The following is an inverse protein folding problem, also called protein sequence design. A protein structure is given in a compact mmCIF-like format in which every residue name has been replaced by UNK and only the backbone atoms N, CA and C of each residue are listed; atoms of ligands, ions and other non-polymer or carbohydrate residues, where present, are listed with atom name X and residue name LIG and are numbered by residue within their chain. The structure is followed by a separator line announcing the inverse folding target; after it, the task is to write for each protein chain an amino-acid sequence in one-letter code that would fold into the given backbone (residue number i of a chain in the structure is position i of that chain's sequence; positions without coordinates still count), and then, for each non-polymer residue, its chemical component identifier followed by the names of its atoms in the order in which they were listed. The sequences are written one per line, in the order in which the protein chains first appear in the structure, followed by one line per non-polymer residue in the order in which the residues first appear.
data_IF_454574805636
#
_entry.id   IF_454574805636
#
_cell.length_a   1.000
_cell.length_b   1.000
_cell.length_c   1.000
_cell.angle_alpha   90.00
_cell.angle_beta   90.00
_cell.angle_gamma   90.00
#
_symmetry.space_group_name_H-M   'P 1'
#
loop_
_entity.id
_entity.type
_entity.pdbx_description
1 polymer ?
#
# COMPACT_ATOMS: atom_id res chain seq x y z
N UNK A 1 61.99 0.89 19.74
CA UNK A 1 60.66 0.57 21.09
C UNK A 1 59.86 1.63 20.34
N UNK A 2 60.13 2.70 19.59
CA UNK A 2 59.33 4.19 19.10
C UNK A 2 58.13 3.65 17.73
N UNK A 3 58.38 2.70 17.03
CA UNK A 3 57.74 1.98 15.86
C UNK A 3 56.46 1.13 15.84
N UNK A 4 56.84 0.95 17.14
CA UNK A 4 55.36 -0.35 17.19
C UNK A 4 54.18 0.25 17.70
N UNK A 5 54.49 1.50 18.53
CA UNK A 5 53.00 2.14 18.72
C UNK A 5 52.92 3.12 17.93
N UNK A 6 53.38 3.54 16.95
CA UNK A 6 52.67 3.90 15.67
C UNK A 6 51.87 3.29 15.29
N UNK A 7 52.28 1.99 14.79
CA UNK A 7 51.48 1.14 13.88
C UNK A 7 50.31 0.82 14.70
N UNK A 8 50.31 0.88 16.09
CA UNK A 8 49.07 0.34 16.81
C UNK A 8 47.54 1.36 16.61
N UNK A 9 48.41 2.54 16.68
CA UNK A 9 47.53 4.14 16.61
C UNK A 9 46.96 4.31 15.18
N UNK A 10 48.10 4.14 14.04
CA UNK A 10 46.98 3.88 12.90
C UNK A 10 46.07 2.51 12.38
N UNK A 11 46.02 1.80 12.98
CA UNK A 11 45.24 0.96 13.14
C UNK A 11 44.09 0.91 13.61
N UNK A 12 43.81 1.56 15.10
CA UNK A 12 43.05 1.88 15.57
C UNK A 12 42.16 2.98 14.95
N UNK A 13 42.85 4.03 14.69
CA UNK A 13 42.39 5.23 13.58
C UNK A 13 41.75 4.47 12.34
N UNK A 14 42.28 3.38 12.00
CA UNK A 14 41.48 3.06 10.48
C UNK A 14 40.47 2.29 10.86
N UNK A 15 40.48 1.57 11.98
CA UNK A 15 38.93 0.47 12.41
C UNK A 15 38.16 1.77 13.09
N UNK A 16 38.48 2.76 13.85
CA UNK A 16 37.65 3.54 13.98
C UNK A 16 36.38 4.45 12.58
N UNK A 17 37.43 4.81 11.63
CA UNK A 17 37.16 5.69 10.86
C UNK A 17 35.97 4.72 9.98
N UNK A 18 36.41 3.41 9.76
CA UNK A 18 35.48 2.55 8.95
C UNK A 18 34.41 2.14 9.54
N UNK A 19 34.29 1.91 10.93
CA UNK A 19 32.85 1.70 12.01
C UNK A 19 32.06 2.93 11.65
N UNK A 20 32.67 4.32 11.60
CA UNK A 20 31.54 5.36 11.37
C UNK A 20 31.44 5.22 9.96
N UNK A 21 32.19 5.29 9.02
CA UNK A 21 31.12 5.06 7.59
C UNK A 21 30.39 4.58 7.48
N UNK A 22 30.49 2.83 8.10
CA UNK A 22 29.45 1.93 8.09
C UNK A 22 28.26 2.25 8.70
N UNK A 23 28.18 3.04 10.00
CA UNK A 23 27.01 3.66 10.85
C UNK A 23 26.53 4.54 9.81
N UNK A 24 27.54 5.86 9.46
CA UNK A 24 26.62 6.40 8.30
C UNK A 24 25.91 5.99 7.03
N UNK A 25 25.93 4.95 6.35
CA UNK A 25 25.82 4.35 5.15
C UNK A 25 25.00 3.23 5.70
N UNK A 26 24.50 2.85 7.27
CA UNK A 26 23.84 1.92 7.89
C UNK A 26 22.22 3.29 7.63
N UNK A 27 22.89 4.04 8.34
CA UNK A 27 21.39 5.20 8.85
C UNK A 27 20.76 5.64 7.50
N UNK A 28 22.12 6.17 6.69
CA UNK A 28 21.28 6.85 5.13
C UNK A 28 20.43 5.97 4.59
N UNK A 29 20.61 4.42 4.79
CA UNK A 29 19.85 3.56 4.02
C UNK A 29 18.40 3.43 4.66
N UNK A 30 18.24 3.07 5.74
CA UNK A 30 16.91 2.91 6.67
C UNK A 30 16.19 4.88 6.43
N UNK A 31 16.86 5.71 6.24
CA UNK A 31 16.05 7.16 5.79
C UNK A 31 15.62 7.19 4.44
N UNK A 32 16.19 6.32 3.88
CA UNK A 32 15.87 6.34 2.19
C UNK A 32 14.36 5.47 2.24
N UNK A 33 14.87 3.84 2.94
CA UNK A 33 13.64 2.89 2.92
C UNK A 33 12.31 3.69 4.00
N UNK A 34 12.49 4.53 4.94
CA UNK A 34 11.63 5.24 5.44
C UNK A 34 10.35 6.04 4.55
N UNK A 35 11.54 7.11 3.66
CA UNK A 35 10.99 8.30 2.31
C UNK A 35 10.36 7.59 1.74
N UNK A 36 10.93 6.06 0.74
CA UNK A 36 10.26 5.58 0.11
C UNK A 36 8.77 4.63 0.37
N UNK A 37 8.31 4.43 1.81
CA UNK A 37 7.46 3.63 2.57
C UNK A 37 6.55 5.18 2.51
N UNK A 38 6.83 6.20 3.12
CA UNK A 38 5.89 7.30 3.18
C UNK A 38 5.20 7.75 1.92
N UNK A 39 6.28 7.81 1.19
CA UNK A 39 5.52 7.84 -0.39
C UNK A 39 4.72 7.19 -1.18
N UNK A 40 4.94 5.99 -1.13
CA UNK A 40 3.97 4.59 -1.67
C UNK A 40 2.43 5.00 -0.35
N UNK A 41 2.90 5.38 0.62
CA UNK A 41 1.56 5.46 1.60
C UNK A 41 0.64 6.74 1.36
N UNK A 42 1.53 7.62 0.77
CA UNK A 42 0.47 8.87 0.55
C UNK A 42 -0.32 8.79 -0.76
N UNK A 43 0.97 8.42 -1.77
CA UNK A 43 0.12 8.14 -3.16
C UNK A 43 -0.85 6.61 -2.74
N UNK A 44 -1.00 5.72 -1.79
CA UNK A 44 -1.93 4.83 -1.74
C UNK A 44 -2.92 5.24 -1.29
N UNK A 45 -3.13 6.28 -0.30
CA UNK A 45 -3.92 7.66 0.54
C UNK A 45 -4.90 8.16 -0.75
N UNK A 46 -4.15 8.85 -1.49
CA UNK A 46 -4.57 10.25 -2.35
C UNK A 46 -5.19 8.83 -3.45
N UNK A 47 -4.84 7.79 -4.02
CA UNK A 47 -5.75 6.85 -4.80
C UNK A 47 -6.80 5.70 -4.32
N UNK A 48 -6.89 5.55 -2.82
CA UNK A 48 -8.03 5.23 -1.64
C UNK A 48 -8.94 6.23 -2.08
N UNK A 49 -8.42 7.68 -1.64
CA UNK A 49 -9.64 8.74 -1.60
C UNK A 49 -10.19 8.64 -2.99
N UNK A 50 -9.38 8.91 -4.10
CA UNK A 50 -10.10 9.02 -5.79
C UNK A 50 -10.90 7.31 -6.05
N UNK A 51 -10.90 6.67 -5.18
CA UNK A 51 -11.21 5.27 -5.71
C UNK A 51 -13.01 5.43 -4.82
N UNK A 52 -13.03 6.47 -3.80
CA UNK A 52 -14.43 6.28 -3.78
C UNK A 52 -16.10 6.75 -4.15
N UNK A 53 -15.43 7.14 -5.47
CA UNK A 53 -16.79 7.66 -6.19
C UNK A 53 -17.33 5.88 -6.80
N UNK A 54 -16.14 5.38 -7.11
CA UNK A 54 -16.38 3.70 -7.77
C UNK A 54 -17.06 2.78 -6.29
N UNK A 55 -16.81 3.17 -5.32
CA UNK A 55 -17.81 2.33 -4.33
C UNK A 55 -19.16 2.66 -4.24
N UNK A 56 -19.00 3.94 -4.21
CA UNK A 56 -20.48 4.72 -4.27
C UNK A 56 -21.32 4.11 -5.08
N UNK A 57 -20.74 3.89 -6.17
CA UNK A 57 -21.27 3.34 -7.96
C UNK A 57 -21.78 2.26 -7.88
N UNK A 58 -20.70 1.65 -7.62
CA UNK A 58 -20.87 -0.36 -7.17
C UNK A 58 -22.42 -0.33 -6.09
N UNK A 59 -22.00 0.68 -4.77
CA UNK A 59 -23.39 0.45 -4.42
C UNK A 59 -25.06 0.62 -4.72
N UNK A 60 -24.68 1.83 -5.55
CA UNK A 60 -26.11 2.26 -6.23
C UNK A 60 -26.20 1.15 -7.28
N UNK A 61 -25.99 0.76 -7.84
CA UNK A 61 -26.13 -0.51 -8.92
C UNK A 61 -26.24 -1.56 -8.24
N UNK A 62 -25.99 -2.35 -7.12
CA UNK A 62 -26.29 -3.23 -6.11
C UNK A 62 -27.52 -2.58 -5.70
N UNK A 63 -27.92 -1.62 -5.31
CA UNK A 63 -29.74 -1.08 -4.82
C UNK A 63 -30.36 -1.31 -5.70
N UNK A 64 -30.39 -0.87 -7.15
CA UNK A 64 -30.90 -0.44 -8.23
C UNK A 64 -31.22 -1.99 -9.21
N UNK A 65 -30.11 -2.72 -8.68
CA UNK A 65 -30.45 -4.07 -9.80
C UNK A 65 -31.14 -5.19 -8.97
N UNK A 66 -30.55 -5.05 -7.41
CA UNK A 66 -30.54 -6.31 -6.12
C UNK A 66 -29.57 -6.98 -6.52
N UNK A 67 -28.20 -6.68 -7.29
CA UNK A 67 -27.22 -7.34 -7.11
C UNK A 67 -25.93 -6.94 -7.70
N UNK A 68 -24.66 -7.20 -7.29
CA UNK A 68 -23.51 -6.36 -7.64
C UNK A 68 -23.04 -6.88 -9.18
N UNK A 69 -22.24 -5.58 -9.88
CA UNK A 69 -22.16 -5.32 -10.90
C UNK A 69 -21.27 -6.72 -11.59
N UNK A 70 -21.34 -7.63 -12.83
CA UNK A 70 -19.99 -8.63 -13.19
C UNK A 70 -19.02 -8.31 -13.18
N UNK A 71 -19.09 -6.59 -13.77
CA UNK A 71 -17.90 -5.99 -13.97
C UNK A 71 -17.82 -4.67 -13.76
N UNK A 72 -16.40 -3.78 -13.77
CA UNK A 72 -16.39 -2.20 -12.98
C UNK A 72 -17.23 -1.87 -14.29
N UNK A 73 -17.26 -2.14 -15.72
CA UNK A 73 -17.32 -2.02 -16.95
C UNK A 73 -18.92 -1.44 -17.19
N UNK A 74 -19.67 -2.33 -15.96
CA UNK A 74 -21.01 -2.19 -16.08
C UNK A 74 -21.58 -0.90 -15.33
N UNK A 75 -20.87 0.00 -14.65
CA UNK A 75 -21.11 1.05 -14.22
C UNK A 75 -21.45 2.46 -14.51
N UNK A 76 -20.28 2.04 -15.99
CA UNK A 76 -20.56 3.06 -17.09
C UNK A 76 -21.07 3.15 -18.20
N UNK A 77 -21.72 4.39 -18.70
CA UNK A 77 -21.79 5.68 -17.96
C UNK A 77 -22.35 5.77 -17.13
N UNK A 78 -23.72 4.81 -16.72
CA UNK A 78 -25.10 5.44 -15.98
C UNK A 78 -24.87 5.95 -14.04
N UNK A 79 -23.21 5.06 -14.27
CA UNK A 79 -23.25 5.29 -12.45
C UNK A 79 -22.05 5.82 -11.94
N UNK A 80 -21.01 5.78 -13.16
CA UNK A 80 -20.00 6.37 -13.14
C UNK A 80 -19.11 7.28 -14.52
N UNK A 81 -19.13 8.21 -14.86
CA UNK A 81 -18.68 9.07 -16.05
C UNK A 81 -17.75 8.20 -16.71
N UNK A 82 -16.73 7.57 -15.62
CA UNK A 82 -15.33 7.06 -16.27
C UNK A 82 -14.80 5.86 -15.33
N UNK A 83 -13.80 4.93 -15.47
CA UNK A 83 -13.26 4.49 -14.25
C UNK A 83 -12.33 4.97 -13.61
N UNK A 84 -12.05 4.81 -12.40
CA UNK A 84 -10.37 5.63 -11.85
C UNK A 84 -9.22 5.06 -13.03
N UNK A 85 -8.33 5.74 -13.34
CA UNK A 85 -6.86 5.23 -14.02
C UNK A 85 -6.65 3.91 -13.75
N UNK A 86 -5.96 3.12 -14.47
CA UNK A 86 -5.38 1.99 -13.94
C UNK A 86 -3.96 2.26 -13.64
N UNK A 87 -4.01 1.96 -12.58
CA UNK A 87 -2.18 1.88 -12.47
C UNK A 87 -1.45 0.92 -12.95
N UNK A 88 0.01 1.20 -13.56
CA UNK A 88 0.70 0.67 -14.35
C UNK A 88 1.07 -0.90 -14.38
N UNK A 89 0.79 -1.81 -15.21
CA UNK A 89 0.91 -3.55 -14.99
C UNK A 89 1.53 -3.82 -13.71
N UNK A 90 2.44 -3.34 -13.40
CA UNK A 90 3.46 -3.61 -11.81
C UNK A 90 2.76 -3.51 -11.16
N UNK A 91 1.35 -2.83 -11.10
CA UNK A 91 0.71 -2.67 -9.64
C UNK A 91 -0.91 -2.16 -10.21
N UNK A 92 -1.66 -3.18 -10.23
CA UNK A 92 -3.09 -3.08 -11.25
C UNK A 92 -4.17 -1.91 -10.67
N UNK A 93 -3.61 -1.24 -9.58
CA UNK A 93 -4.43 -0.48 -8.92
C UNK A 93 -5.77 -1.11 -8.05
N UNK A 94 -6.93 -1.23 -9.13
CA UNK A 94 -8.10 -1.95 -8.59
C UNK A 94 -8.06 -3.49 -9.29
N UNK A 95 -8.53 -4.12 -7.68
CA UNK A 95 -8.95 -5.58 -8.13
C UNK A 95 -10.61 -6.16 -7.45
N UNK A 96 -11.09 -5.72 -8.20
CA UNK A 96 -13.16 -6.51 -8.07
C UNK A 96 -12.96 -7.71 -8.32
N UNK A 97 -14.05 -7.70 -7.27
CA UNK A 97 -14.80 -9.25 -7.29
C UNK A 97 -16.19 -8.87 -7.19
N UNK A 98 -17.31 -9.71 -7.58
CA UNK A 98 -18.29 -9.79 -7.15
C UNK A 98 -18.77 -10.90 -6.17
N UNK A 99 -19.56 -10.88 -5.46
CA UNK A 99 -20.48 -12.33 -4.78
C UNK A 99 -21.63 -12.29 -4.90
N UNK A 100 -22.33 -12.90 -4.10
CA UNK A 100 -23.75 -13.79 -4.65
C UNK A 100 -24.66 -12.17 -3.40
N UNK A 101 -25.45 -12.30 -4.51
CA UNK A 101 -26.82 -10.70 -4.68
C UNK A 101 -25.96 -9.82 -4.45
N UNK A 102 -25.71 -8.47 -3.32
CA UNK A 102 -25.26 -7.30 -3.42
C UNK A 102 -24.11 -7.40 -2.87
N UNK A 103 -23.35 -9.11 -2.30
CA UNK A 103 -21.66 -8.55 -1.96
C UNK A 103 -20.95 -8.11 -2.78
N UNK A 104 -20.30 -7.92 -2.70
CA UNK A 104 -18.48 -7.20 -3.62
C UNK A 104 -17.46 -7.15 -2.93
N UNK A 105 -15.72 -6.93 -2.94
CA UNK A 105 -14.76 -6.52 -2.49
C UNK A 105 -14.25 -5.89 -3.78
N UNK A 106 -13.61 -4.53 -3.36
CA UNK A 106 -12.65 -4.12 -4.31
C UNK A 106 -11.29 -3.97 -3.48
N UNK A 107 -10.21 -4.43 -3.80
CA UNK A 107 -9.31 -4.52 -3.33
C UNK A 107 -8.49 -3.64 -4.23
N UNK A 108 -7.15 -2.84 -3.02
CA UNK A 108 -6.29 -2.15 -3.30
C UNK A 108 -4.88 -2.33 -3.52
N UNK A 109 -3.50 -2.57 -4.44
CA UNK A 109 -2.74 -3.33 -3.42
C UNK A 109 -1.31 -1.85 -3.49
N UNK A 110 -0.87 -1.53 -2.28
CA UNK A 110 0.08 -0.66 -2.01
C UNK A 110 1.85 -1.27 -2.83
N UNK A 111 1.98 -0.91 -4.17
CA UNK A 111 3.40 -1.40 -4.34
C UNK A 111 4.64 -1.09 -3.09
N UNK A 112 5.91 -1.92 -3.43
CA UNK A 112 7.30 -1.70 -2.75
C UNK A 112 7.29 -2.90 -1.81
N UNK A 113 8.32 -2.55 -0.58
CA UNK A 113 8.80 -3.85 -0.20
C UNK A 113 7.89 -4.17 0.65
N UNK A 114 7.12 -2.75 1.49
CA UNK A 114 6.54 -3.35 2.49
C UNK A 114 4.87 -2.98 2.18
N UNK A 115 4.49 -3.74 0.87
CA UNK A 115 3.08 -3.62 0.15
C UNK A 115 1.89 -4.26 0.81
N UNK A 116 1.06 -3.38 0.99
CA UNK A 116 -0.58 -3.68 1.57
C UNK A 116 -1.47 -4.07 1.11
N UNK A 117 -2.32 -5.10 1.15
CA UNK A 117 -3.51 -5.06 0.44
C UNK A 117 -4.88 -4.19 1.11
N UNK A 118 -5.16 -3.80 0.79
CA UNK A 118 -6.17 -2.40 1.26
C UNK A 118 -7.82 -3.05 0.63
N UNK A 119 -9.12 -3.57 1.43
CA UNK A 119 -10.11 -3.51 0.79
C UNK A 119 -10.83 -2.70 1.00
N UNK A 120 -12.04 -2.73 0.76
CA UNK A 120 -13.09 -2.24 1.06
C UNK A 120 -14.77 -3.25 0.67
N UNK A 121 -15.12 -3.89 0.97
CA UNK A 121 -16.36 -4.30 1.10
C UNK A 121 -18.26 -4.08 0.82
N UNK A 122 -18.91 -4.33 -0.04
CA UNK A 122 -20.13 -4.52 0.42
C UNK A 122 -20.65 -3.95 1.81
N UNK A 123 -20.11 -4.86 3.24
CA UNK A 123 -20.55 -4.43 4.12
C UNK A 123 -19.62 -3.82 5.38
N UNK A 124 -18.41 -3.19 4.78
CA UNK A 124 -17.84 -2.57 5.72
C UNK A 124 -16.93 -0.88 5.43
N UNK A 125 -16.93 -0.81 5.99
CA UNK A 125 -16.86 0.99 6.50
C UNK A 125 -16.12 1.15 7.13
N UNK A 126 -14.75 1.94 7.44
CA UNK A 126 -13.72 2.14 5.95
C UNK A 126 -13.11 1.12 5.55
N UNK A 127 -12.61 1.64 4.50
CA UNK A 127 -10.94 0.87 4.00
C UNK A 127 -10.63 -0.07 5.30
N UNK A 128 -9.89 -1.05 4.89
CA UNK A 128 -9.55 -1.73 5.63
C UNK A 128 -7.91 -2.28 5.31
N UNK A 129 -7.07 -2.46 5.95
CA UNK A 129 -5.76 -3.43 5.73
C UNK A 129 -6.41 -4.62 5.99
N UNK A 130 -5.49 -5.77 5.17
CA UNK A 130 -5.99 -6.48 5.03
C UNK A 130 -5.48 -7.57 4.98
N UNK A 131 -4.08 -7.45 4.37
CA UNK A 131 -2.95 -8.16 4.81
C UNK A 131 -1.65 -7.75 4.32
N UNK A 132 -0.87 -8.04 4.58
CA UNK A 132 0.47 -7.69 3.18
C UNK A 132 1.35 -8.53 2.87
N UNK A 133 2.32 -8.30 2.20
CA UNK A 133 2.96 -9.61 0.82
C UNK A 133 2.83 -10.75 1.60
N UNK A 134 2.99 -11.52 2.25
CA UNK A 134 3.05 -12.79 2.45
C UNK A 134 2.00 -13.72 3.39
N UNK A 135 1.26 -12.42 4.22
CA UNK A 135 0.21 -12.59 5.10
C UNK A 135 -1.06 -12.47 4.98
N UNK A 136 -2.76 -12.72 4.83
CA UNK A 136 -3.69 -12.53 4.62
C UNK A 136 -4.04 -11.70 6.78
N UNK A 137 -4.42 -11.11 6.94
CA UNK A 137 -4.56 -10.77 8.47
C UNK A 137 -6.46 -11.36 8.78
N UNK A 138 -6.50 -12.19 9.77
CA UNK A 138 -7.71 -12.50 9.89
C UNK A 138 -8.84 -11.09 10.07
N UNK A 139 -10.15 -11.01 9.88
CA UNK A 139 -10.80 -10.00 9.70
C UNK A 139 -10.72 -9.64 11.47
N UNK A 140 -10.47 -10.05 12.47
CA UNK A 140 -10.25 -9.45 13.65
C UNK A 140 -9.18 -8.50 13.83
N UNK A 141 -8.24 -8.50 12.93
CA UNK A 141 -6.82 -8.09 12.97
C UNK A 141 -6.81 -6.75 11.93
N UNK A 142 -8.08 -6.56 11.19
CA UNK A 142 -8.21 -5.28 10.15
C UNK A 142 -8.10 -4.29 10.95
N UNK A 143 -7.24 -3.54 10.06
CA UNK A 143 -6.82 -2.04 10.35
C UNK A 143 -7.46 -1.05 9.29
N UNK A 144 -8.43 -0.39 9.76
CA UNK A 144 -9.27 0.79 9.72
C UNK A 144 -8.20 1.59 9.00
N UNK A 145 -8.76 2.21 7.72
CA UNK A 145 -7.73 3.06 7.23
C UNK A 145 -8.41 4.74 7.05
N UNK A 146 -8.19 6.05 8.40
CA UNK A 146 -8.67 6.91 8.68
C UNK A 146 -8.45 7.67 6.97
N UNK A 147 -9.33 7.94 6.04
CA UNK A 147 -9.39 8.46 5.20
C UNK A 147 -9.89 10.14 5.60
N UNK A 148 -9.01 10.98 4.80
CA UNK A 148 -9.60 12.69 5.38
C UNK A 148 -10.61 13.37 4.90
#
# INVERSE_FOLDING_TARGET
MHDTDKRIVDWIKGGCTCGLILLVLGFAFVWIQIGESERVRAETLEFLQATEPLCLAIHAYAEQHGRSPASLDALVPEFIAELPPRRPPADPGVRYSNGEGRAWRLSVWSGGAFGCEYARTSTSEPWYIVGDYDMNYPREEWIAVPLP
#
